data_IF_113495890002
#
_entry.id   IF_113495890002
#
_cell.length_a   1.000
_cell.length_b   1.000
_cell.length_c   1.000
_cell.angle_alpha   90.00
_cell.angle_beta   90.00
_cell.angle_gamma   90.00
#
_symmetry.space_group_name_H-M   'P 1'
#
loop_
_entity.id
_entity.type
_entity.pdbx_description
1 polymer ?
#
# COMPACT_ATOMS: atom_id res chain seq x y z
N UNK A 1 -22.26 17.31 12.44
CA UNK A 1 -23.15 18.29 11.11
C UNK A 1 -21.91 18.70 10.32
N UNK A 2 -21.70 17.90 9.53
CA UNK A 2 -21.23 18.14 8.36
C UNK A 2 -21.94 19.09 7.74
N UNK A 3 -20.98 20.47 7.72
CA UNK A 3 -21.18 21.58 6.81
C UNK A 3 -20.23 21.17 5.79
N UNK A 4 -20.49 20.54 4.70
CA UNK A 4 -20.04 20.50 3.28
C UNK A 4 -20.48 21.65 2.99
N UNK A 5 -19.10 22.28 2.18
CA UNK A 5 -18.95 23.83 1.65
C UNK A 5 -20.14 24.62 0.50
N UNK A 6 -21.25 23.57 0.76
CA UNK A 6 -22.74 24.96 0.23
C UNK A 6 -23.51 25.20 1.05
N UNK A 7 -23.51 26.88 0.81
CA UNK A 7 -24.09 27.58 1.14
C UNK A 7 -25.69 27.37 1.53
N UNK A 8 -26.10 27.11 2.69
CA UNK A 8 -27.82 26.81 2.81
C UNK A 8 -27.75 25.65 3.32
N UNK A 9 -26.88 24.93 3.26
CA UNK A 9 -27.56 22.83 3.71
C UNK A 9 -27.27 23.30 4.91
N UNK A 10 -28.46 23.34 6.01
CA UNK A 10 -28.75 22.56 7.19
C UNK A 10 -29.07 21.42 7.79
N UNK A 11 -28.75 20.34 6.51
CA UNK A 11 -28.93 19.15 6.70
C UNK A 11 -28.10 18.21 7.37
N UNK A 12 -28.37 16.81 8.14
CA UNK A 12 -27.33 16.07 8.62
C UNK A 12 -27.31 15.20 7.67
N UNK A 13 -25.89 14.65 6.97
CA UNK A 13 -25.23 13.99 6.36
C UNK A 13 -26.01 12.74 7.15
N UNK A 14 -25.97 11.61 6.34
CA UNK A 14 -25.84 10.20 6.74
C UNK A 14 -24.17 9.76 6.31
N UNK A 15 -24.00 8.94 7.61
CA UNK A 15 -22.03 8.76 7.87
C UNK A 15 -22.10 8.07 6.28
N UNK A 16 -20.92 7.78 6.18
CA UNK A 16 -20.46 7.05 4.91
C UNK A 16 -20.04 5.73 5.26
N UNK A 17 -20.83 4.67 4.81
CA UNK A 17 -21.21 3.73 4.75
C UNK A 17 -20.17 2.46 4.01
N UNK A 18 -18.99 1.54 4.21
CA UNK A 18 -18.75 0.78 4.00
C UNK A 18 -18.91 -0.98 4.22
N UNK A 19 -19.03 -1.68 2.80
CA UNK A 19 -19.18 -2.72 2.92
C UNK A 19 -18.14 -3.80 2.56
N UNK A 20 -17.04 -4.53 3.25
CA UNK A 20 -15.64 -5.38 2.56
C UNK A 20 -16.59 -7.12 2.85
N UNK A 21 -16.45 -7.84 1.99
CA UNK A 21 -16.85 -9.50 1.73
C UNK A 21 -15.18 -9.74 1.28
N UNK A 22 -15.10 -10.73 2.27
CA UNK A 22 -13.74 -11.19 2.27
C UNK A 22 -14.25 -12.86 2.63
N UNK A 23 -13.04 -13.40 1.54
CA UNK A 23 -13.18 -15.06 1.28
C UNK A 23 -12.14 -15.30 1.10
N UNK A 24 -11.36 -16.53 1.98
CA UNK A 24 -9.62 -16.23 2.37
C UNK A 24 -9.19 -17.92 2.72
N UNK A 25 -8.34 -18.48 2.79
CA UNK A 25 -8.15 -19.24 3.10
C UNK A 25 -6.30 -18.97 3.88
N UNK A 26 -5.94 -19.71 5.01
CA UNK A 26 -4.47 -19.37 5.82
C UNK A 26 -4.04 -20.80 5.74
N UNK A 27 -2.75 -21.08 5.31
CA UNK A 27 -2.52 -22.21 5.37
C UNK A 27 -1.06 -22.38 6.20
N UNK A 28 -0.60 -23.20 7.25
CA UNK A 28 0.62 -22.98 7.79
C UNK A 28 1.32 -24.12 6.85
N UNK A 29 2.72 -23.17 6.21
CA UNK A 29 3.48 -24.07 5.38
C UNK A 29 4.42 -25.34 6.51
N UNK A 30 5.02 -24.45 7.26
CA UNK A 30 5.82 -25.18 8.70
C UNK A 30 5.09 -24.59 9.74
N UNK A 31 5.46 -24.95 11.26
CA UNK A 31 5.51 -24.49 12.46
C UNK A 31 5.85 -22.24 12.37
N UNK A 32 6.21 -22.20 11.81
CA UNK A 32 6.82 -20.81 11.57
C UNK A 32 6.36 -20.02 10.13
N UNK A 33 6.11 -20.68 9.30
CA UNK A 33 5.65 -20.00 7.94
C UNK A 33 4.41 -20.33 7.67
N UNK A 34 3.70 -19.20 7.13
CA UNK A 34 2.59 -19.36 6.51
C UNK A 34 2.59 -18.35 5.54
N UNK A 35 1.08 -19.22 4.51
CA UNK A 35 0.88 -18.69 3.98
C UNK A 35 -1.03 -18.22 3.84
N UNK A 36 -1.34 -16.77 3.48
CA UNK A 36 -2.66 -16.41 3.31
C UNK A 36 -3.28 -16.44 1.75
N UNK A 37 -4.15 -16.50 1.04
CA UNK A 37 -4.74 -16.39 -0.07
C UNK A 37 -6.06 -15.92 0.29
N UNK A 38 -6.41 -15.02 -0.34
CA UNK A 38 -8.12 -14.31 0.10
C UNK A 38 -8.45 -13.08 -1.48
N UNK A 39 -10.01 -13.37 -1.47
CA UNK A 39 -10.48 -12.85 -2.39
C UNK A 39 -11.09 -11.59 -1.60
N UNK A 40 -11.58 -10.70 -1.97
CA UNK A 40 -11.99 -9.28 -1.42
C UNK A 40 -13.52 -8.34 -2.41
N UNK A 41 -14.47 -7.97 -2.31
CA UNK A 41 -15.41 -7.32 -2.75
C UNK A 41 -15.52 -6.00 -1.56
N UNK A 42 -15.15 -4.99 -1.51
CA UNK A 42 -15.13 -3.57 -1.21
C UNK A 42 -16.08 -2.32 -1.71
N UNK A 43 -16.86 -1.97 -0.82
CA UNK A 43 -17.61 -1.20 -1.34
C UNK A 43 -17.60 0.05 -0.82
N UNK A 44 -17.97 1.07 -0.96
CA UNK A 44 -18.27 2.29 -0.20
C UNK A 44 -18.89 3.21 -0.77
N UNK A 45 -19.94 3.72 -0.02
CA UNK A 45 -21.15 4.72 -0.25
C UNK A 45 -21.08 6.10 0.36
N UNK A 46 -20.92 7.10 -0.14
CA UNK A 46 -20.75 8.66 -0.02
C UNK A 46 -21.59 9.34 -0.15
N UNK A 47 -21.91 9.85 0.85
CA UNK A 47 -22.86 11.44 0.55
C UNK A 47 -22.09 12.22 -0.21
N UNK A 48 -22.81 13.08 -1.27
CA UNK A 48 -22.01 13.48 -2.33
C UNK A 48 -23.13 14.99 -2.53
N UNK A 49 -22.72 15.88 -2.98
CA UNK A 49 -23.62 17.33 -3.61
C UNK A 49 -23.82 17.23 -4.99
N UNK A 50 -25.27 17.05 -5.06
CA UNK A 50 -25.57 17.26 -6.64
C UNK A 50 -25.59 18.32 -6.83
N UNK A 51 -24.37 19.16 -7.57
CA UNK A 51 -24.58 20.36 -8.03
C UNK A 51 -26.15 20.93 -8.86
N UNK A 52 -26.80 19.74 -9.95
CA UNK A 52 -27.76 19.72 -10.64
C UNK A 52 -28.92 19.67 -9.92
N UNK A 53 -29.37 19.41 -8.77
CA UNK A 53 -30.47 19.33 -8.18
C UNK A 53 -30.27 20.52 -7.16
N UNK A 54 -28.63 20.50 -6.79
CA UNK A 54 -28.64 21.10 -4.91
C UNK A 54 -29.32 20.53 -3.92
N UNK A 55 -29.53 19.26 -4.13
CA UNK A 55 -29.42 18.12 -2.85
C UNK A 55 -28.24 17.69 -2.55
N UNK A 56 -27.87 17.01 -1.43
CA UNK A 56 -27.20 16.07 -1.15
C UNK A 56 -27.68 14.36 -0.93
N UNK A 57 -26.73 13.53 -2.00
CA UNK A 57 -27.41 12.14 -2.50
C UNK A 57 -26.33 11.72 -1.93
N UNK A 58 -26.62 10.16 -1.57
CA UNK A 58 -26.29 9.31 -1.16
C UNK A 58 -25.76 8.33 -2.47
N UNK A 59 -24.42 8.09 -3.09
CA UNK A 59 -23.92 7.36 -4.35
C UNK A 59 -23.00 6.18 -3.65
N UNK A 60 -22.41 4.93 -4.81
CA UNK A 60 -21.93 4.45 -4.88
C UNK A 60 -20.13 5.39 -5.17
N UNK A 61 -19.54 5.93 -3.93
CA UNK A 61 -17.85 6.37 -4.34
C UNK A 61 -17.27 5.55 -5.24
N UNK A 62 -16.86 4.43 -4.39
CA UNK A 62 -15.88 3.17 -4.52
C UNK A 62 -16.73 1.96 -4.50
N UNK A 63 -16.25 0.92 -5.26
CA UNK A 63 -16.26 -0.35 -5.52
C UNK A 63 -14.77 -1.26 -5.83
N UNK A 64 -14.47 -2.06 -5.00
CA UNK A 64 -12.95 -2.35 -5.54
C UNK A 64 -12.68 -4.17 -5.15
N UNK A 65 -12.40 -4.98 -6.21
CA UNK A 65 -12.31 -6.43 -6.07
C UNK A 65 -11.11 -6.90 -6.89
N UNK A 66 -10.74 -7.63 -5.29
CA UNK A 66 -9.46 -8.31 -5.97
C UNK A 66 -8.98 -9.51 -5.53
N UNK A 67 -8.20 -9.66 -5.29
CA UNK A 67 -7.02 -11.11 -5.08
C UNK A 67 -5.75 -10.93 -3.81
N UNK A 68 -5.46 -11.47 -2.82
CA UNK A 68 -4.39 -10.84 -1.76
C UNK A 68 -3.70 -12.43 -1.68
N UNK A 69 -2.56 -12.62 -1.57
CA UNK A 69 -1.46 -13.53 -1.48
C UNK A 69 -0.43 -13.10 -0.51
N UNK A 70 -0.29 -13.11 0.74
CA UNK A 70 0.32 -13.09 1.89
C UNK A 70 1.42 -14.53 1.93
N UNK A 71 2.77 -14.54 1.78
CA UNK A 71 3.87 -15.47 2.46
C UNK A 71 4.51 -14.28 3.84
N UNK A 72 4.53 -15.16 5.13
CA UNK A 72 4.81 -14.51 6.05
C UNK A 72 5.74 -15.32 7.23
N UNK A 73 6.58 -15.28 7.22
CA UNK A 73 7.57 -16.19 8.82
C UNK A 73 8.39 -16.83 8.27
N UNK A 74 9.55 -17.84 9.01
CA UNK A 74 10.68 -17.70 9.12
C UNK A 74 11.08 -18.87 8.00
N UNK A 75 11.71 -18.72 7.13
CA UNK A 75 12.25 -19.98 5.78
C UNK A 75 13.31 -21.16 6.09
N UNK A 76 13.62 -20.60 7.33
CA UNK A 76 14.61 -21.00 7.90
C UNK A 76 15.45 -20.70 8.73
N UNK A 77 16.52 -21.26 9.54
CA UNK A 77 16.88 -20.58 10.74
C UNK A 77 17.85 -19.13 10.81
N UNK A 78 18.10 -18.41 9.52
CA UNK A 78 18.65 -17.22 8.78
C UNK A 78 17.95 -16.52 8.30
N UNK A 79 16.41 -16.68 7.62
CA UNK A 79 15.59 -16.40 6.89
C UNK A 79 14.34 -16.05 7.09
N UNK A 80 14.13 -14.62 7.66
CA UNK A 80 12.55 -14.40 8.01
C UNK A 80 12.22 -13.31 6.48
N UNK A 81 11.14 -14.15 5.73
CA UNK A 81 10.61 -13.74 4.66
C UNK A 81 9.05 -13.29 4.87
N UNK A 82 8.97 -11.83 4.82
CA UNK A 82 7.32 -11.44 4.22
C UNK A 82 7.03 -11.06 2.54
N UNK A 83 6.14 -11.67 2.15
CA UNK A 83 5.85 -11.39 0.34
C UNK A 83 4.36 -11.21 0.59
N UNK A 84 4.00 -9.89 -0.28
CA UNK A 84 2.52 -9.64 -0.63
C UNK A 84 2.65 -9.26 -1.68
N UNK A 85 1.23 -9.68 -2.54
CA UNK A 85 0.77 -9.86 -3.54
C UNK A 85 -0.98 -9.18 -3.43
N UNK A 86 -1.21 -8.36 -4.40
CA UNK A 86 -2.42 -7.84 -4.56
C UNK A 86 -2.93 -7.86 -6.08
N UNK A 87 -3.72 -7.99 -6.39
CA UNK A 87 -3.99 -8.20 -7.95
C UNK A 87 -5.20 -7.54 -7.75
N UNK A 88 -5.75 -5.99 -8.22
CA UNK A 88 -7.25 -5.60 -8.00
C UNK A 88 -7.59 -6.13 -9.89
N UNK A 89 -9.29 -7.07 -9.58
CA UNK A 89 -9.41 -7.31 -10.57
C UNK A 89 -10.39 -6.14 -11.25
N UNK A 90 -11.38 -5.42 -10.40
CA UNK A 90 -11.90 -4.45 -10.93
C UNK A 90 -11.91 -2.97 -10.00
N UNK A 91 -12.10 -2.02 -10.56
CA UNK A 91 -11.94 0.12 -9.00
C UNK A 91 -12.84 0.64 -10.22
N UNK A 92 -13.84 0.79 -9.46
CA UNK A 92 -14.72 1.51 -9.75
C UNK A 92 -15.01 3.13 -8.99
N UNK A 93 -14.61 3.80 -9.47
CA UNK A 93 -15.36 5.00 -8.54
C UNK A 93 -16.77 5.77 -9.16
N UNK A 94 -17.92 5.25 -8.85
CA UNK A 94 -19.12 5.54 -9.54
C UNK A 94 -19.47 4.63 -10.49
N UNK A 95 -19.47 5.03 -11.51
CA UNK A 95 -19.39 4.40 -13.16
C UNK A 95 -18.25 4.55 -14.02
N UNK A 96 -17.15 5.02 -13.46
CA UNK A 96 -16.04 5.70 -14.27
C UNK A 96 -14.64 4.54 -13.21
N UNK A 97 -13.55 4.17 -14.31
CA UNK A 97 -12.09 3.62 -13.82
C UNK A 97 -12.21 4.10 -12.57
N UNK A 98 -11.53 3.42 -11.22
CA UNK A 98 -10.56 4.34 -10.51
C UNK A 98 -9.57 4.87 -10.49
N UNK A 99 -8.74 6.28 -10.02
CA UNK A 99 -7.81 6.80 -10.41
C UNK A 99 -6.73 6.01 -9.08
N UNK A 100 -6.00 5.92 -9.17
CA UNK A 100 -4.66 5.48 -8.25
C UNK A 100 -4.78 4.37 -7.69
N UNK A 101 -5.30 3.19 -8.61
CA UNK A 101 -5.13 1.79 -8.02
C UNK A 101 -5.01 1.09 -8.78
N UNK A 102 -3.84 0.89 -8.83
CA UNK A 102 -2.70 -0.15 -10.06
C UNK A 102 -3.86 -1.42 -9.69
N UNK A 103 -3.72 -2.49 -11.03
CA UNK A 103 -3.83 -3.61 -11.05
C UNK A 103 -3.13 -4.91 -10.46
N UNK A 104 -2.02 -4.43 -9.76
CA UNK A 104 -0.88 -5.17 -9.37
C UNK A 104 -0.10 -4.55 -8.43
N UNK A 105 -0.22 -4.96 -7.34
CA UNK A 105 1.29 -4.06 -6.00
C UNK A 105 2.15 -5.83 -6.02
N UNK A 106 3.25 -5.88 -5.48
CA UNK A 106 3.63 -6.71 -4.61
C UNK A 106 4.63 -5.54 -3.71
N UNK A 107 4.63 -6.21 -2.68
CA UNK A 107 5.86 -6.09 -1.67
C UNK A 107 6.38 -7.57 -1.11
N UNK A 108 7.89 -7.11 -0.77
CA UNK A 108 8.64 -8.37 -0.38
C UNK A 108 10.01 -7.45 0.54
N UNK A 109 9.98 -8.19 1.92
CA UNK A 109 10.75 -7.89 2.74
C UNK A 109 11.85 -9.35 3.11
N UNK A 110 12.99 -9.54 2.63
CA UNK A 110 13.51 -10.94 3.15
C UNK A 110 14.95 -10.12 4.27
N UNK A 111 15.04 -10.99 5.43
CA UNK A 111 15.58 -10.71 7.00
C UNK A 111 16.45 -11.66 6.30
N UNK A 112 18.22 -11.57 6.50
CA UNK A 112 18.93 -12.61 5.97
C UNK A 112 19.93 -12.20 7.93
N UNK A 113 20.00 -13.05 9.31
CA UNK A 113 20.88 -13.66 9.63
C UNK A 113 21.83 -13.82 9.50
N UNK A 114 23.15 -13.36 9.13
CA UNK A 114 24.42 -13.56 8.94
C UNK A 114 25.39 -14.29 9.92
N UNK A 115 25.37 -13.76 10.92
CA UNK A 115 25.80 -14.13 12.22
C UNK A 115 24.95 -13.38 13.31
N UNK A 116 25.14 -14.20 14.78
CA UNK A 116 24.37 -13.35 15.54
C UNK A 116 24.92 -11.69 16.01
N UNK A 117 25.89 -11.30 14.97
CA UNK A 117 25.76 -10.07 15.24
C UNK A 117 25.86 -9.37 13.94
N UNK A 118 25.90 -9.77 12.89
CA UNK A 118 25.40 -9.25 11.66
C UNK A 118 24.23 -10.03 11.14
N UNK A 119 23.64 -8.92 10.53
CA UNK A 119 22.14 -9.19 9.20
C UNK A 119 21.93 -8.26 8.72
N UNK A 120 21.51 -8.42 7.35
CA UNK A 120 20.90 -7.92 6.48
C UNK A 120 19.33 -7.95 6.05
N UNK A 121 19.05 -6.91 5.07
CA UNK A 121 17.88 -7.46 4.54
C UNK A 121 17.55 -6.42 3.40
N UNK A 122 16.73 -6.76 2.49
CA UNK A 122 16.44 -6.16 1.35
C UNK A 122 14.57 -6.59 1.03
N UNK A 123 14.13 -4.85 0.72
CA UNK A 123 12.83 -5.07 0.43
C UNK A 123 12.62 -4.49 -1.13
N UNK A 124 11.53 -4.91 -1.39
CA UNK A 124 11.41 -4.91 -2.81
C UNK A 124 10.01 -4.43 -2.96
N UNK A 125 9.82 -3.07 -3.57
CA UNK A 125 8.11 -2.66 -3.99
C UNK A 125 7.91 -2.55 -5.27
N UNK A 126 7.02 -2.89 -5.61
CA UNK A 126 6.59 -3.09 -7.54
C UNK A 126 5.17 -2.87 -7.05
N UNK A 127 4.85 -1.46 -8.22
CA UNK A 127 3.56 -0.81 -8.06
C UNK A 127 3.26 -0.95 -9.45
N UNK A 128 1.95 -1.73 -10.44
CA UNK A 128 1.66 -1.54 -11.48
C UNK A 128 1.16 0.01 -11.80
N UNK A 129 0.99 -0.10 -13.64
CA UNK A 129 0.04 1.22 -14.06
C UNK A 129 -1.32 1.08 -13.08
N UNK A 130 -1.22 3.14 -13.28
CA UNK A 130 -2.85 3.02 -12.39
C UNK A 130 -3.28 4.51 -13.35
N UNK A 131 -3.74 4.60 -13.09
CA UNK A 131 -5.25 5.95 -14.12
C UNK A 131 -4.45 7.44 -12.64
N UNK A 132 -4.44 8.36 -14.01
CA UNK A 132 -4.52 9.34 -12.88
C UNK A 132 -5.29 10.26 -12.73
N UNK A 133 -6.32 10.09 -13.63
CA UNK A 133 -8.04 10.69 -13.14
C UNK A 133 -8.91 9.50 -13.39
N UNK A 134 -9.94 9.35 -12.25
CA UNK A 134 -11.00 8.65 -12.74
C UNK A 134 -11.90 8.74 -14.23
N UNK A 135 -11.84 7.38 -14.86
CA UNK A 135 -12.39 7.29 -16.64
C UNK A 135 -11.54 8.35 -17.22
N UNK A 136 -10.21 8.59 -16.80
CA UNK A 136 -9.23 9.19 -17.87
C UNK A 136 -8.37 7.71 -18.42
N UNK A 137 -7.60 8.49 -19.37
CA UNK A 137 -6.67 7.16 -20.57
C UNK A 137 -5.05 7.80 -20.34
N UNK A 138 -4.78 8.74 -19.21
CA UNK A 138 -3.25 8.97 -18.59
C UNK A 138 -3.20 8.42 -17.38
N UNK A 139 -1.39 7.45 -17.38
CA UNK A 139 -1.44 6.17 -16.77
C UNK A 139 0.07 6.90 -15.92
N UNK A 140 0.12 6.89 -14.79
CA UNK A 140 0.98 6.64 -14.00
C UNK A 140 1.67 5.78 -14.62
N UNK A 141 3.30 5.21 -14.72
CA UNK A 141 3.86 4.40 -15.20
C UNK A 141 4.24 3.54 -13.77
N UNK A 142 4.47 2.31 -14.56
CA UNK A 142 4.64 1.34 -13.21
C UNK A 142 5.81 1.29 -12.91
N UNK A 143 6.29 1.08 -11.42
CA UNK A 143 7.83 1.57 -10.81
C UNK A 143 8.35 0.37 -10.14
N UNK A 144 9.37 -0.15 -9.47
CA UNK A 144 10.41 -1.07 -8.84
C UNK A 144 10.54 -0.32 -8.02
N UNK A 145 10.53 -0.26 -6.67
CA UNK A 145 11.78 0.53 -5.75
C UNK A 145 12.50 -0.68 -5.02
N UNK A 146 13.80 -0.94 -4.74
CA UNK A 146 14.21 -1.73 -3.43
C UNK A 146 15.15 -1.26 -2.85
N UNK A 147 15.30 -1.07 -1.71
CA UNK A 147 15.48 -1.03 -0.23
C UNK A 147 16.82 -2.15 0.24
N UNK A 148 17.11 -1.29 1.15
CA UNK A 148 18.21 -2.24 1.86
C UNK A 148 18.40 -1.30 3.40
N UNK A 149 18.62 -2.72 4.19
CA UNK A 149 19.36 -2.37 5.31
C UNK A 149 20.35 -3.61 5.77
N UNK A 150 21.33 -2.54 6.72
CA UNK A 150 22.26 -3.93 7.39
C UNK A 150 22.30 -3.20 9.07
N UNK A 151 22.37 -4.45 9.41
CA UNK A 151 22.13 -4.23 10.85
C UNK A 151 23.81 -5.30 11.61
N UNK A 152 24.06 -4.20 12.67
CA UNK A 152 25.73 -4.73 13.46
C UNK A 152 25.28 -4.43 14.88
N UNK A 153 25.83 -5.54 15.80
CA UNK A 153 25.94 -5.49 16.99
C UNK A 153 27.25 -5.55 17.59
N UNK A 154 27.21 -4.14 17.78
CA UNK A 154 28.87 -3.47 18.49
C UNK A 154 28.92 -4.17 19.60
N UNK A 155 28.27 -4.06 20.48
CA UNK A 155 28.35 -5.28 21.84
C UNK A 155 27.14 -5.65 21.75
N UNK A 156 26.53 -6.08 23.28
CA UNK A 156 25.26 -6.83 23.35
C UNK A 156 24.13 -5.45 24.10
N UNK A 157 24.97 -4.28 24.59
CA UNK A 157 24.02 -3.05 24.33
C UNK A 157 23.63 -2.48 23.16
N UNK A 158 24.68 -2.08 22.30
CA UNK A 158 24.98 -1.23 20.53
C UNK A 158 24.36 -1.97 20.05
N UNK A 159 23.67 -1.28 19.33
CA UNK A 159 23.07 -2.08 17.65
C UNK A 159 23.63 -0.52 16.73
N UNK A 160 24.47 -1.21 15.53
CA UNK A 160 24.06 -0.17 14.70
C UNK A 160 23.19 -0.62 13.46
N UNK A 161 22.36 0.58 12.79
CA UNK A 161 21.51 0.61 11.83
C UNK A 161 22.08 1.39 10.60
N UNK A 162 21.87 0.77 9.33
CA UNK A 162 21.94 1.48 8.31
C UNK A 162 20.94 1.28 7.17
N UNK A 163 20.19 1.83 7.00
CA UNK A 163 19.07 1.63 5.94
C UNK A 163 19.44 2.90 4.96
N UNK A 164 18.99 2.37 3.49
CA UNK A 164 18.99 2.54 2.32
C UNK A 164 17.83 2.67 1.56
N UNK A 165 17.11 3.38 1.58
CA UNK A 165 15.47 3.49 0.73
C UNK A 165 16.39 3.85 -1.27
N UNK A 166 15.40 3.30 -1.80
CA UNK A 166 15.42 3.85 -3.19
C UNK A 166 17.02 3.27 -3.86
N UNK A 167 17.66 1.96 -3.29
CA UNK A 167 18.83 1.52 -3.66
C UNK A 167 18.95 2.19 -5.06
N UNK A 168 18.12 1.96 -5.78
CA UNK A 168 18.42 1.98 -7.37
C UNK A 168 18.60 3.36 -8.17
N UNK A 169 18.23 3.90 -7.08
CA UNK A 169 18.07 5.63 -7.39
C UNK A 169 16.58 5.92 -8.79
N UNK A 170 15.89 4.83 -8.46
CA UNK A 170 14.49 5.04 -9.40
C UNK A 170 13.85 6.01 -9.30
N UNK A 171 13.98 6.82 -10.15
CA UNK A 171 12.70 7.85 -10.45
C UNK A 171 11.57 7.25 -10.48
N UNK A 172 10.58 7.90 -9.56
CA UNK A 172 9.22 7.26 -9.73
C UNK A 172 7.74 8.43 -9.34
N UNK A 173 7.13 8.08 -9.57
CA UNK A 173 5.77 8.76 -9.26
C UNK A 173 4.49 8.29 -8.49
N UNK A 174 4.31 8.23 -7.41
CA UNK A 174 3.31 7.04 -6.33
C UNK A 174 1.76 7.36 -6.49
N UNK A 175 1.96 8.97 -6.53
CA UNK A 175 0.49 9.64 -6.27
C UNK A 175 0.44 10.51 -7.45
N UNK A 176 -0.90 11.21 -7.95
CA UNK A 176 -1.45 11.77 -8.58
C UNK A 176 -2.28 12.51 -7.74
N UNK A 177 -2.34 14.36 -7.86
CA UNK A 177 -3.70 15.19 -7.91
C UNK A 177 -4.25 15.42 -9.03
N UNK A 178 -4.69 14.01 -9.97
CA UNK A 178 -5.65 14.49 -11.37
C UNK A 178 -4.33 15.04 -12.50
N UNK A 179 -4.82 15.35 -13.30
CA UNK A 179 -3.91 15.58 -14.68
C UNK A 179 -2.93 16.67 -14.55
N UNK A 180 -3.01 17.65 -13.33
CA UNK A 180 -2.65 18.84 -13.43
C UNK A 180 -1.20 18.78 -12.17
N UNK A 181 -1.11 17.93 -11.43
CA UNK A 181 -0.26 17.37 -10.35
C UNK A 181 0.07 15.96 -10.41
N UNK A 182 1.66 15.94 -10.09
CA UNK A 182 2.03 14.47 -9.92
C UNK A 182 2.81 14.57 -8.74
N UNK A 183 3.12 13.50 -7.76
CA UNK A 183 4.19 13.82 -6.91
C UNK A 183 5.09 12.81 -7.16
N UNK A 184 6.61 13.43 -6.93
CA UNK A 184 7.94 12.40 -7.76
C UNK A 184 8.14 12.28 -6.25
N UNK A 185 8.13 10.65 -6.29
CA UNK A 185 8.82 9.49 -4.62
C UNK A 185 10.23 10.00 -4.60
N UNK A 186 10.54 9.74 -3.37
CA UNK A 186 11.96 10.42 -2.62
C UNK A 186 13.07 9.68 -3.79
N UNK A 187 14.25 10.50 -3.77
CA UNK A 187 14.93 9.95 -4.74
C UNK A 187 15.79 8.82 -2.74
N UNK A 188 17.37 8.24 -3.90
CA UNK A 188 17.65 7.30 -2.26
C UNK A 188 18.21 8.08 -1.68
N UNK A 189 17.90 7.80 -0.39
CA UNK A 189 18.02 8.23 1.16
C UNK A 189 18.77 7.32 1.84
N UNK A 190 19.87 7.45 3.17
CA UNK A 190 20.56 6.45 3.55
C UNK A 190 20.42 6.92 5.35
N UNK A 191 20.20 6.53 5.96
CA UNK A 191 19.92 6.72 7.19
C UNK A 191 20.95 5.46 7.97
N UNK A 192 22.00 6.28 8.71
CA UNK A 192 22.19 5.20 10.03
C UNK A 192 21.58 5.88 10.93
N UNK A 193 21.67 4.85 12.27
CA UNK A 193 21.33 5.06 13.24
C UNK A 193 22.13 4.41 14.23
N UNK A 194 22.33 4.47 15.36
CA UNK A 194 22.94 3.78 16.77
C UNK A 194 22.19 3.55 17.75
N UNK A 195 21.37 2.29 18.41
CA UNK A 195 20.88 2.43 19.71
C UNK A 195 21.10 1.93 20.94
N UNK A 196 20.89 2.12 21.40
CA UNK A 196 21.29 1.25 23.00
C UNK A 196 20.19 0.91 23.90
N UNK A 197 20.51 -0.05 24.10
CA UNK A 197 19.55 -1.09 25.46
C UNK A 197 20.29 -0.71 26.77
N UNK A 198 19.69 0.04 28.03
CA UNK A 198 19.59 -0.47 29.35
C UNK A 198 19.10 -1.13 29.96
#
# INVERSE_FOLDING_TARGET
KLTGGSPGSGETLNPDYFENTEVGVKVDLTSYLSLTAAYFDSKADKAGYDGTSAEYIVERALAVDGMELELKGRVNDKLDLTLGYTNIIDAKNGTKDAREVPETQVSMWANVEVSPRLGWAVGVMHQGESLIKDGGTQMLPDYTRVDAALYFMLSDDFRLQLNMENLTDKLYFPHSHSTHQVSVGRERNVRLSLSRSF
#
